data_IF_071511001572
#
_entry.id   IF_071511001572
#
_cell.length_a   1.000
_cell.length_b   1.000
_cell.length_c   1.000
_cell.angle_alpha   90.00
_cell.angle_beta   90.00
_cell.angle_gamma   90.00
#
_symmetry.space_group_name_H-M   'P 1'
#
loop_
_entity.id
_entity.type
_entity.pdbx_description
1 polymer ?
#
# COMPACT_ATOMS: atom_id res chain seq x y z
N UNK A 1 75.31 13.60 -5.52
CA UNK A 1 73.89 14.40 -6.32
C UNK A 1 73.25 13.57 -5.91
N UNK A 2 72.00 13.76 -5.55
CA UNK A 2 70.47 13.35 -6.09
C UNK A 2 70.12 12.03 -4.98
N UNK A 3 69.90 12.45 -3.88
CA UNK A 3 69.06 11.42 -2.80
C UNK A 3 67.68 12.23 -2.18
N UNK A 4 67.68 13.29 -2.88
CA UNK A 4 66.00 14.39 -2.52
C UNK A 4 64.73 13.86 -3.33
N UNK A 5 64.66 12.71 -3.78
CA UNK A 5 63.69 12.47 -4.84
C UNK A 5 63.04 10.94 -4.56
N UNK A 6 63.96 10.11 -3.43
CA UNK A 6 63.51 9.11 -3.59
C UNK A 6 62.20 8.93 -1.93
N UNK A 7 62.50 9.74 -1.15
CA UNK A 7 61.75 9.77 0.15
C UNK A 7 60.70 10.58 -0.44
N UNK A 8 60.07 11.19 -1.08
CA UNK A 8 58.77 11.69 -1.64
C UNK A 8 58.05 10.76 -2.47
N UNK A 9 58.69 10.22 -3.17
CA UNK A 9 58.40 9.36 -4.20
C UNK A 9 57.50 7.76 -3.48
N UNK A 10 58.42 7.52 -2.39
CA UNK A 10 58.15 6.45 -1.72
C UNK A 10 57.00 6.59 -0.10
N UNK A 11 57.19 7.82 0.02
CA UNK A 11 55.80 8.51 0.68
C UNK A 11 54.74 8.69 0.35
N UNK A 12 54.75 8.83 -1.50
CA UNK A 12 53.41 9.62 -2.15
C UNK A 12 52.61 8.05 -2.76
N UNK A 13 53.86 6.99 -2.89
CA UNK A 13 53.16 5.64 -3.35
C UNK A 13 52.54 5.13 -2.22
N UNK A 14 53.02 5.13 -0.75
CA UNK A 14 52.64 4.74 0.48
C UNK A 14 51.20 5.40 0.56
N UNK A 15 50.84 6.80 0.68
CA UNK A 15 49.83 7.09 0.76
C UNK A 15 48.81 6.81 -0.34
N UNK A 16 49.27 6.76 -1.35
CA UNK A 16 48.53 6.45 -2.62
C UNK A 16 47.33 4.31 -2.20
N UNK A 17 48.63 3.70 -2.04
CA UNK A 17 48.37 2.53 -1.57
C UNK A 17 47.23 2.23 -0.23
N UNK A 18 47.53 3.42 0.71
CA UNK A 18 46.61 3.15 1.69
C UNK A 18 45.34 3.86 1.41
N UNK A 19 45.30 4.64 0.58
CA UNK A 19 44.43 5.38 -0.16
C UNK A 19 43.42 4.03 -0.46
N UNK A 20 43.92 3.87 -1.39
CA UNK A 20 43.58 2.48 -2.50
C UNK A 20 43.09 1.42 -1.50
N UNK A 21 43.59 0.85 -0.53
CA UNK A 21 42.67 0.20 0.28
C UNK A 21 41.72 0.26 1.22
N UNK A 22 41.59 1.50 1.73
CA UNK A 22 40.60 2.05 2.48
C UNK A 22 39.43 2.69 1.71
N UNK A 23 39.78 3.00 0.53
CA UNK A 23 38.52 3.25 -0.46
C UNK A 23 37.95 1.72 -0.59
N UNK A 24 38.66 0.59 -1.30
CA UNK A 24 38.33 -0.71 -1.07
C UNK A 24 37.26 -1.39 -0.35
N UNK A 25 38.37 -1.46 0.67
CA UNK A 25 37.20 -1.76 2.18
C UNK A 25 36.32 -0.89 2.51
N UNK A 26 35.53 0.20 1.88
CA UNK A 26 34.76 1.31 2.34
C UNK A 26 33.71 0.38 1.22
N UNK A 27 33.71 0.71 0.19
CA UNK A 27 33.13 -0.25 -1.25
C UNK A 27 32.54 -1.65 -1.00
N UNK A 28 33.69 -2.14 -0.24
CA UNK A 28 33.17 -3.74 0.46
C UNK A 28 32.13 -3.82 1.46
N UNK A 29 32.28 -3.06 2.65
CA UNK A 29 31.15 -2.79 3.35
C UNK A 29 30.07 -1.99 3.43
N UNK A 30 29.80 -0.97 2.33
CA UNK A 30 28.98 -0.51 1.51
C UNK A 30 27.66 -1.57 0.47
N UNK A 31 28.35 -2.19 0.03
CA UNK A 31 27.84 -3.18 -1.09
C UNK A 31 27.30 -4.39 0.18
N UNK A 32 27.77 -4.68 0.98
CA UNK A 32 27.25 -5.78 2.24
C UNK A 32 26.09 -4.77 2.98
N UNK A 33 26.49 -3.60 3.77
CA UNK A 33 25.04 -2.85 4.03
C UNK A 33 24.15 -3.16 3.33
N UNK A 34 24.31 -2.38 1.83
CA UNK A 34 23.04 -2.17 0.72
C UNK A 34 22.18 -3.94 0.87
N UNK A 35 22.87 -4.87 0.85
CA UNK A 35 22.67 -5.85 0.64
C UNK A 35 21.75 -6.52 1.83
N UNK A 36 22.01 -5.82 3.01
CA UNK A 36 21.49 -6.39 4.21
C UNK A 36 20.17 -5.54 3.77
N UNK A 37 20.09 -4.04 4.05
CA UNK A 37 18.79 -3.23 3.22
C UNK A 37 18.35 -3.93 2.39
N UNK A 38 18.19 -4.13 1.80
CA UNK A 38 17.51 -5.01 0.15
C UNK A 38 16.81 -5.71 1.18
N UNK A 39 17.60 -7.06 1.19
CA UNK A 39 17.28 -8.49 2.37
C UNK A 39 16.02 -7.62 3.38
N UNK A 40 16.16 -6.73 4.24
CA UNK A 40 15.15 -6.02 4.97
C UNK A 40 13.80 -5.88 4.66
N UNK A 41 14.32 -5.09 3.57
CA UNK A 41 13.27 -4.46 2.67
C UNK A 41 12.10 -5.28 2.32
N UNK A 42 12.84 -6.30 1.45
CA UNK A 42 12.38 -7.14 0.68
C UNK A 42 11.56 -8.12 1.46
N UNK A 43 11.82 -8.45 3.46
CA UNK A 43 11.07 -9.30 4.02
C UNK A 43 10.08 -8.60 4.59
N UNK A 44 10.07 -7.36 4.34
CA UNK A 44 8.72 -6.26 5.36
C UNK A 44 8.09 -6.03 4.10
N UNK A 45 8.71 -6.07 2.44
CA UNK A 45 7.27 -5.90 1.17
C UNK A 45 6.76 -7.38 1.19
N UNK A 46 7.53 -8.54 1.69
CA UNK A 46 6.66 -9.99 1.55
C UNK A 46 5.20 -10.43 2.41
N UNK A 47 6.04 -9.66 3.90
CA UNK A 47 4.83 -9.97 5.02
C UNK A 47 3.83 -8.77 4.94
N UNK A 48 3.97 -7.44 4.39
CA UNK A 48 2.57 -6.76 4.19
C UNK A 48 2.15 -7.09 2.93
N UNK A 49 2.44 -8.09 1.53
CA UNK A 49 1.75 -8.93 0.88
C UNK A 49 1.19 -9.29 1.12
N UNK A 50 1.96 -11.23 1.88
CA UNK A 50 1.08 -11.95 2.75
C UNK A 50 -0.24 -11.28 3.16
N UNK A 51 -0.09 -10.23 3.98
CA UNK A 51 -1.22 -9.23 5.16
C UNK A 51 -2.61 -9.14 4.13
N UNK A 52 -1.89 -8.66 2.89
CA UNK A 52 -3.15 -8.30 1.83
C UNK A 52 -3.96 -9.55 1.43
N UNK A 53 -3.25 -10.38 0.91
CA UNK A 53 -4.15 -11.32 0.36
C UNK A 53 -5.01 -12.17 1.33
N UNK A 54 -4.51 -12.58 2.67
CA UNK A 54 -5.12 -12.75 3.96
C UNK A 54 -6.14 -12.11 3.86
N UNK A 55 -5.81 -10.85 4.14
CA UNK A 55 -7.30 -9.35 4.41
C UNK A 55 -8.39 -10.00 2.90
N UNK A 56 -7.41 -10.17 2.06
CA UNK A 56 -8.68 -10.27 0.92
C UNK A 56 -9.54 -11.44 1.11
N UNK A 57 -8.66 -12.64 1.31
CA UNK A 57 -9.33 -14.15 0.99
C UNK A 57 -10.65 -13.80 2.61
N UNK A 58 -10.57 -12.74 4.06
CA UNK A 58 -11.39 -12.92 4.61
C UNK A 58 -12.57 -12.23 4.12
N UNK A 59 -12.18 -10.61 3.81
CA UNK A 59 -13.18 -10.12 2.84
C UNK A 59 -14.12 -10.93 1.94
N UNK A 60 -13.47 -11.73 0.95
CA UNK A 60 -14.06 -12.58 0.12
C UNK A 60 -15.35 -13.62 0.78
N UNK A 61 -14.69 -13.70 1.87
CA UNK A 61 -15.53 -15.08 2.70
C UNK A 61 -17.06 -14.12 3.35
N UNK A 62 -16.62 -13.19 4.07
CA UNK A 62 -17.43 -12.46 4.43
C UNK A 62 -18.24 -11.79 3.35
N UNK A 63 -18.05 -11.65 2.43
CA UNK A 63 -19.17 -11.08 1.65
C UNK A 63 -19.66 -12.39 0.47
N UNK A 64 -19.12 -13.51 -0.01
CA UNK A 64 -19.96 -14.21 -0.08
C UNK A 64 -20.82 -15.34 0.88
N UNK A 65 -20.72 -15.00 2.66
CA UNK A 65 -21.81 -15.30 3.50
C UNK A 65 -22.62 -13.93 3.92
N UNK A 66 -22.41 -12.51 3.53
CA UNK A 66 -23.23 -11.86 3.19
C UNK A 66 -24.18 -11.66 2.05
N UNK A 67 -23.69 -12.63 0.75
CA UNK A 67 -24.16 -12.60 -0.17
C UNK A 67 -24.99 -13.74 -0.20
N UNK A 68 -25.03 -14.76 0.28
CA UNK A 68 -25.79 -15.95 0.41
C UNK A 68 -26.82 -16.19 1.67
N UNK A 69 -26.57 -15.19 2.21
CA UNK A 69 -27.83 -14.58 3.68
C UNK A 69 -28.67 -13.62 2.82
N UNK A 70 -27.84 -12.51 1.71
CA UNK A 70 -29.07 -12.02 1.06
C UNK A 70 -29.78 -12.49 0.12
N UNK A 71 -29.63 -13.75 -0.31
CA UNK A 71 -30.32 -14.46 -1.30
C UNK A 71 -32.02 -14.42 -0.91
N UNK A 72 -32.80 -13.86 -1.56
CA UNK A 72 -34.47 -13.97 -1.55
C UNK A 72 -34.79 -15.21 -1.17
N UNK A 73 -34.61 -16.34 -1.70
CA UNK A 73 -34.86 -17.47 -0.93
C UNK A 73 -34.67 -17.74 0.25
N UNK A 74 -33.10 -17.66 1.14
CA UNK A 74 -32.82 -17.83 2.18
C UNK A 74 -34.00 -17.04 3.24
N UNK A 75 -34.34 -15.32 2.81
CA UNK A 75 -34.87 -14.64 3.45
C UNK A 75 -36.16 -14.81 3.25
N UNK A 76 -36.81 -15.56 2.17
CA UNK A 76 -38.48 -15.84 2.32
C UNK A 76 -38.55 -17.83 3.35
N UNK A 77 -37.21 -18.33 3.58
CA UNK A 77 -37.39 -19.63 4.63
C UNK A 77 -37.50 -18.48 5.70
N UNK A 78 -36.41 -17.78 6.16
CA UNK A 78 -36.62 -16.94 7.48
C UNK A 78 -37.78 -16.26 7.99
N UNK A 79 -38.10 -15.44 6.83
CA UNK A 79 -39.88 -15.07 6.72
C UNK A 79 -40.82 -15.97 7.54
N UNK A 80 -40.75 -16.89 7.34
CA UNK A 80 -41.59 -18.45 7.60
C UNK A 80 -41.17 -18.76 8.40
N UNK A 81 -39.45 -19.03 9.23
CA UNK A 81 -38.98 -19.56 10.11
C UNK A 81 -39.51 -18.88 11.16
N UNK A 82 -39.30 -17.56 11.13
CA UNK A 82 -39.51 -16.70 12.38
C UNK A 82 -41.09 -16.12 12.84
N UNK A 83 -41.50 -16.69 11.63
CA UNK A 83 -42.75 -15.76 11.17
C UNK A 83 -42.95 -14.32 11.74
N UNK A 84 -41.87 -14.01 10.69
CA UNK A 84 -42.23 -12.24 10.58
C UNK A 84 -43.74 -11.55 10.28
N UNK A 85 -44.01 -12.33 8.75
CA UNK A 85 -44.95 -11.63 8.26
C UNK A 85 -44.54 -10.82 7.20
N UNK A 86 -43.41 -10.81 6.60
CA UNK A 86 -43.45 -10.51 5.77
C UNK A 86 -43.29 -10.24 4.46
N UNK A 87 -44.55 -9.22 3.84
CA UNK A 87 -44.92 -9.66 2.72
C UNK A 87 -43.90 -9.18 1.41
N UNK A 88 -43.97 -9.63 0.23
CA UNK A 88 -42.62 -8.97 -0.81
C UNK A 88 -43.55 -7.41 -1.42
N UNK A 89 -42.69 -6.32 -1.36
CA UNK A 89 -43.15 -5.21 -1.58
C UNK A 89 -44.03 -4.75 -2.62
N UNK A 90 -44.86 -4.20 -2.57
CA UNK A 90 -45.95 -3.78 -3.92
C UNK A 90 -45.17 -2.69 -4.69
N UNK A 91 -45.71 -3.07 -5.92
CA UNK A 91 -44.90 -2.30 -7.17
C UNK A 91 -44.99 -0.43 -6.63
N UNK A 92 -45.59 -0.43 -6.16
CA UNK A 92 -45.72 1.00 -5.53
C UNK A 92 -45.21 1.86 -4.06
N UNK A 93 -44.29 0.83 -4.00
CA UNK A 93 -43.44 1.18 -2.93
C UNK A 93 -41.95 0.89 -3.42
N UNK A 94 -41.86 0.51 -4.46
CA UNK A 94 -40.49 0.19 -5.38
C UNK A 94 -40.05 1.29 -6.11
N UNK A 95 -38.98 2.13 -5.56
CA UNK A 95 -38.60 3.59 -6.06
C UNK A 95 -37.57 3.53 -6.72
N UNK A 96 -37.77 2.74 -8.51
CA UNK A 96 -35.99 2.48 -9.34
C UNK A 96 -35.64 4.38 -9.34
N UNK A 97 -34.46 3.81 -8.64
CA UNK A 97 -33.13 5.11 -9.13
C UNK A 97 -33.20 5.15 -10.29
N UNK A 98 -32.91 6.38 -11.07
CA UNK A 98 -32.76 6.84 -12.41
C UNK A 98 -31.08 7.55 -12.65
N UNK A 99 -30.57 7.52 -11.31
CA UNK A 99 -28.93 7.70 -11.69
C UNK A 99 -27.91 6.55 -11.33
N UNK A 100 -26.99 6.69 -11.84
CA UNK A 100 -25.98 4.95 -11.36
C UNK A 100 -25.88 5.27 -9.82
N UNK A 101 -26.26 3.90 -9.21
CA UNK A 101 -26.01 4.04 -7.87
C UNK A 101 -24.78 3.34 -7.69
N UNK A 102 -23.54 3.33 -8.27
CA UNK A 102 -22.26 3.52 -8.05
C UNK A 102 -21.48 4.61 -7.45
N UNK A 103 -22.09 5.75 -8.55
CA UNK A 103 -21.56 6.81 -8.01
C UNK A 103 -22.17 7.30 -7.04
N UNK A 104 -23.30 7.29 -6.83
CA UNK A 104 -24.19 7.68 -5.74
C UNK A 104 -23.60 7.22 -4.43
N UNK A 105 -23.72 5.43 -4.52
CA UNK A 105 -23.14 5.20 -3.34
C UNK A 105 -21.38 4.86 -2.66
N UNK A 106 -20.66 5.47 -3.62
CA UNK A 106 -19.17 6.14 -3.81
C UNK A 106 -19.25 7.05 -2.98
N UNK A 107 -20.02 8.43 -3.49
CA UNK A 107 -19.75 9.38 -3.52
C UNK A 107 -20.64 9.57 -1.36
N UNK A 108 -21.55 8.54 -1.43
CA UNK A 108 -21.92 8.77 0.46
C UNK A 108 -21.24 8.26 1.26
N UNK A 109 -20.22 7.01 0.61
CA UNK A 109 -18.81 6.33 1.16
C UNK A 109 -17.67 7.40 1.33
N UNK A 110 -17.45 8.34 0.42
CA UNK A 110 -16.12 9.06 0.45
C UNK A 110 -17.06 10.33 1.68
N UNK A 111 -18.14 10.61 1.72
CA UNK A 111 -18.75 12.21 2.91
C UNK A 111 -18.49 11.27 4.04
N UNK A 112 -18.50 9.73 4.61
CA UNK A 112 -18.32 9.23 5.55
C UNK A 112 -16.88 9.08 5.97
N UNK A 113 -15.81 9.19 5.62
CA UNK A 113 -14.23 9.05 5.10
C UNK A 113 -13.98 10.46 4.89
N UNK A 114 -14.32 11.57 4.36
CA UNK A 114 -13.24 12.53 4.30
C UNK A 114 -14.57 13.82 4.50
N UNK A 115 -15.11 13.40 5.45
CA UNK A 115 -16.11 14.33 5.98
C UNK A 115 -16.59 15.77 4.93
N UNK A 116 -17.50 16.67 5.19
CA UNK A 116 -18.23 17.55 4.18
C UNK A 116 -17.34 19.07 3.40
N UNK A 117 -16.16 18.71 3.85
CA UNK A 117 -14.79 19.88 3.52
C UNK A 117 -14.45 19.10 2.41
N UNK A 118 -14.37 19.97 0.55
CA UNK A 118 -13.00 19.62 0.44
C UNK A 118 -11.71 19.99 0.88
N UNK A 119 -10.86 19.08 1.19
CA UNK A 119 -9.24 19.06 1.39
C UNK A 119 -8.86 20.34 0.75
N UNK A 120 -8.94 21.54 0.91
CA UNK A 120 -8.07 22.47 0.43
C UNK A 120 -6.71 22.52 0.26
N UNK A 121 -5.95 21.57 -0.75
CA UNK A 121 -4.71 21.16 -0.87
C UNK A 121 -3.77 22.29 -1.87
N UNK A 122 -3.31 23.01 -1.02
CA UNK A 122 -2.40 23.97 -1.91
C UNK A 122 -1.63 23.58 -2.44
N UNK A 123 -1.09 23.51 -3.48
CA UNK A 123 0.33 22.75 -3.89
C UNK A 123 1.08 24.50 -4.12
N UNK A 124 2.68 25.05 -3.65
CA UNK A 124 3.44 25.74 -4.13
C UNK A 124 3.70 25.63 -5.51
N UNK A 125 3.47 26.50 -6.13
CA UNK A 125 3.74 26.23 -7.91
C UNK A 125 4.85 26.85 -7.81
N UNK A 126 5.60 26.22 -7.35
CA UNK A 126 7.32 27.16 -7.88
C UNK A 126 7.63 27.46 -9.21
N UNK A 127 7.14 28.73 -9.89
CA UNK A 127 7.68 29.16 -11.24
C UNK A 127 8.78 29.42 -11.33
N UNK A 128 9.54 28.59 -11.56
CA UNK A 128 10.81 28.88 -11.78
C UNK A 128 11.06 29.48 -13.60
N UNK A 129 11.59 30.41 -13.27
CA UNK A 129 11.88 31.55 -14.22
C UNK A 129 13.41 31.33 -14.33
#
# INVERSE_FOLDING_TARGET
MNTFSTHGFVNQLMVYTLVMIGFSGSIGLGTVWMRHQISVTANSTRQLAARITEVERHLAETTAAAESERDPDVLLRRNVEWRLGLVPPSQNQIVHVTQDPVLNLAAKRNRGLFGDRPATVSFPLALQR
#
